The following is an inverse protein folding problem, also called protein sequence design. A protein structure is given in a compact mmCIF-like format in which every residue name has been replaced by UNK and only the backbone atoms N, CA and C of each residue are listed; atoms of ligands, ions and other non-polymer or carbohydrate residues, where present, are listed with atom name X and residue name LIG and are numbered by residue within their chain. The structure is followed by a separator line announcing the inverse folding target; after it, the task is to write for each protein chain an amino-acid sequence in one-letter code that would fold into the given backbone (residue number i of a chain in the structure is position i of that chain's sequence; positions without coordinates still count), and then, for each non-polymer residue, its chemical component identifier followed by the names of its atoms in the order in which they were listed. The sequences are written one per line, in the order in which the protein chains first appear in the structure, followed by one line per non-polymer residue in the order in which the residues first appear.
data_IF_503655909095
#
_entry.id   IF_503655909095
#
_cell.length_a   1.000
_cell.length_b   1.000
_cell.length_c   1.000
_cell.angle_alpha   90.00
_cell.angle_beta   90.00
_cell.angle_gamma   90.00
#
_symmetry.space_group_name_H-M   'P 1'
#
loop_
_entity.id
_entity.type
_entity.pdbx_description
1 polymer ?
#
# COMPACT_ATOMS: atom_id res chain seq x y z
N UNK A 1 -8.09 -7.92 -2.83
CA UNK A 1 -8.16 -6.54 -3.63
C UNK A 1 -7.93 -8.03 -4.89
N UNK A 2 -8.49 -7.44 -5.95
CA UNK A 2 -8.64 -8.63 -7.02
C UNK A 2 -8.32 -7.63 -9.12
N UNK A 3 -7.56 -8.24 -9.50
CA UNK A 3 -7.00 -8.28 -10.53
C UNK A 3 -8.00 -8.81 -11.83
N UNK A 4 -8.82 -7.66 -12.29
CA UNK A 4 -8.82 -8.61 -13.72
C UNK A 4 -8.53 -8.28 -15.14
N UNK A 5 -8.38 -9.87 -15.81
CA UNK A 5 -7.64 -9.76 -17.00
C UNK A 5 -9.55 -10.01 -18.05
N UNK A 6 -8.98 -8.76 -19.07
CA UNK A 6 -10.62 -8.22 -19.86
C UNK A 6 -10.68 -9.59 -21.11
N UNK A 7 -12.26 -10.16 -20.39
CA UNK A 7 -12.47 -11.08 -21.38
C UNK A 7 -12.46 -12.49 -20.51
N UNK A 8 -11.92 -12.45 -19.31
CA UNK A 8 -12.33 -12.93 -18.06
C UNK A 8 -12.94 -13.03 -17.50
N UNK A 9 -13.96 -14.07 -16.85
CA UNK A 9 -15.43 -13.71 -15.87
C UNK A 9 -14.62 -13.33 -14.18
N UNK A 10 -13.52 -13.98 -14.11
CA UNK A 10 -12.83 -14.21 -12.08
C UNK A 10 -11.85 -13.62 -12.67
N UNK A 11 -11.69 -12.58 -11.39
CA UNK A 11 -10.62 -11.74 -10.88
C UNK A 11 -9.76 -13.06 -10.39
N UNK A 12 -8.01 -12.16 -10.12
CA UNK A 12 -7.05 -13.10 -9.05
C UNK A 12 -6.81 -12.02 -8.20
N UNK A 13 -7.02 -12.77 -7.10
CA UNK A 13 -6.44 -12.13 -5.66
C UNK A 13 -4.64 -11.46 -5.53
N UNK A 14 -4.96 -10.18 -5.63
CA UNK A 14 -3.08 -10.05 -5.86
C UNK A 14 -2.59 -9.25 -4.29
N UNK A 15 -3.63 -9.47 -3.64
CA UNK A 15 -2.69 -8.83 -1.91
C UNK A 15 -3.95 -8.92 -1.10
N UNK A 16 -3.56 -9.42 0.18
CA UNK A 16 -4.88 -10.06 1.47
C UNK A 16 -5.03 -11.54 1.16
N UNK A 17 -5.66 -11.84 2.34
CA UNK A 17 -5.68 -13.11 2.28
C UNK A 17 -7.45 -13.22 2.69
N UNK A 18 -8.28 -12.28 2.58
CA UNK A 18 -9.81 -12.26 2.85
C UNK A 18 -10.15 -12.02 4.10
N UNK A 19 -9.18 -11.70 5.10
CA UNK A 19 -9.59 -11.08 6.11
C UNK A 19 -8.76 -10.00 6.67
N UNK A 20 -9.79 -8.97 7.15
CA UNK A 20 -9.13 -7.79 7.79
C UNK A 20 -8.36 -8.30 9.09
N UNK A 21 -6.64 -7.84 8.63
CA UNK A 21 -5.85 -7.48 10.00
C UNK A 21 -4.70 -6.96 9.59
N UNK A 22 -3.63 -6.94 10.20
CA UNK A 22 -2.58 -6.59 10.20
C UNK A 22 -1.45 -7.09 10.44
N UNK A 23 -1.55 -8.83 9.96
CA UNK A 23 -0.74 -9.48 9.50
C UNK A 23 0.16 -9.52 8.22
N UNK A 24 0.96 -9.76 8.13
CA UNK A 24 1.69 -9.37 6.81
C UNK A 24 1.26 -9.92 5.18
N UNK A 25 0.06 -10.90 5.55
CA UNK A 25 -0.84 -11.06 4.44
C UNK A 25 -2.01 -10.58 4.65
N UNK A 26 -2.58 -9.68 5.39
CA UNK A 26 -3.34 -9.17 5.68
C UNK A 26 -3.76 -7.71 5.19
N UNK A 27 -4.77 -7.09 4.92
CA UNK A 27 -5.00 -5.84 4.73
C UNK A 27 -6.13 -5.19 5.64
N UNK A 28 -5.98 -4.01 5.54
CA UNK A 28 -7.44 -3.25 6.81
C UNK A 28 -8.20 -2.07 5.84
N UNK A 29 -9.11 -2.14 5.64
CA UNK A 29 -10.12 -1.16 4.95
C UNK A 29 -9.03 -0.23 3.58
N UNK A 30 -8.13 -1.08 2.77
CA UNK A 30 -7.22 -0.66 2.02
C UNK A 30 -8.06 0.21 0.78
N UNK A 31 -7.43 1.28 0.56
CA UNK A 31 -8.24 2.35 0.33
C UNK A 31 -7.58 2.72 -1.22
N UNK A 32 -6.34 2.50 -1.95
CA UNK A 32 -5.51 2.89 -3.32
C UNK A 32 -4.84 1.67 -3.45
N UNK A 33 -4.81 1.66 -4.47
CA UNK A 33 -3.41 0.47 -4.92
C UNK A 33 -2.65 1.82 -6.76
N UNK A 34 -1.53 1.19 -6.62
CA UNK A 34 -0.39 1.63 -7.49
C UNK A 34 0.07 0.36 -8.39
N UNK A 35 -0.10 -0.07 -9.48
CA UNK A 35 0.41 -1.00 -10.51
C UNK A 35 1.54 -0.10 -11.21
N UNK A 36 2.90 -0.32 -10.82
CA UNK A 36 4.11 -0.22 -12.07
C UNK A 36 4.43 -0.49 -13.39
N UNK A 37 5.14 0.15 -13.91
CA UNK A 37 5.29 -0.49 -15.03
C UNK A 37 5.88 -1.83 -15.31
N UNK A 38 6.29 -2.44 -14.85
CA UNK A 38 6.70 -3.67 -14.75
C UNK A 38 5.50 -4.49 -14.41
N UNK A 39 4.79 -4.02 -13.66
CA UNK A 39 3.47 -4.70 -13.14
C UNK A 39 4.29 -5.99 -11.96
N UNK A 40 5.26 -6.40 -11.58
CA UNK A 40 5.38 -7.32 -10.71
C UNK A 40 5.47 -6.91 -9.49
N UNK A 41 5.15 -6.01 -8.95
CA UNK A 41 5.06 -5.09 -7.79
C UNK A 41 4.00 -4.44 -7.67
N UNK A 42 3.07 -4.34 -6.47
CA UNK A 42 1.90 -3.14 -6.34
C UNK A 42 2.17 -2.67 -5.04
N UNK A 43 1.54 -1.29 -4.95
CA UNK A 43 2.05 -0.45 -3.66
C UNK A 43 0.49 -0.34 -3.54
N UNK A 44 0.32 -0.23 -2.01
CA UNK A 44 -1.15 -0.76 -1.28
C UNK A 44 -1.28 0.57 -0.59
N UNK A 45 -1.88 1.41 -0.61
CA UNK A 45 -2.85 2.08 1.06
C UNK A 45 -3.40 1.41 2.19
N UNK A 46 -2.61 0.79 2.99
CA UNK A 46 -3.39 -0.15 4.05
C UNK A 46 -3.97 1.03 5.00
N UNK A 47 -4.98 1.53 4.71
CA UNK A 47 -5.39 2.67 5.60
C UNK A 47 -5.60 2.84 7.31
N UNK A 48 -6.69 1.54 7.18
CA UNK A 48 -6.49 1.51 8.79
C UNK A 48 -5.61 1.26 9.72
N UNK A 49 -4.63 0.19 8.75
CA UNK A 49 -3.17 -0.12 9.87
C UNK A 49 -1.92 1.19 9.73
N UNK A 50 -2.63 2.61 9.24
CA UNK A 50 -1.80 3.71 9.05
C UNK A 50 -0.21 2.64 7.94
N UNK A 51 -0.32 2.19 6.93
CA UNK A 51 0.65 1.64 5.98
C UNK A 51 0.57 2.01 4.72
N UNK A 52 1.63 2.29 4.24
CA UNK A 52 2.19 1.93 2.91
C UNK A 52 2.40 0.29 2.73
N UNK A 53 2.01 -0.43 1.72
CA UNK A 53 2.52 -1.64 1.51
C UNK A 53 2.81 -2.23 -0.03
N UNK A 54 4.32 -2.64 0.09
CA UNK A 54 4.74 -3.28 -1.07
C UNK A 54 4.40 -5.04 -1.28
N UNK A 55 3.56 -4.84 -2.47
CA UNK A 55 3.31 -6.73 -2.87
C UNK A 55 3.51 -6.77 -4.01
N UNK A 56 4.62 -7.92 -4.23
CA UNK A 56 5.15 -8.54 -5.26
C UNK A 56 3.95 -9.48 -5.69
N UNK A 57 3.41 -9.86 -7.17
CA UNK A 57 2.50 -10.46 -7.64
C UNK A 57 2.95 -11.68 -7.24
N UNK A 58 2.18 -12.47 -6.77
CA UNK A 58 2.00 -13.84 -6.84
C UNK A 58 2.58 -14.10 -5.01
N UNK A 59 2.87 -13.17 -3.71
CA UNK A 59 3.42 -13.39 -3.11
C UNK A 59 2.23 -13.50 -2.03
N UNK A 60 2.75 -14.03 -1.27
CA UNK A 60 1.77 -14.51 0.30
C UNK A 60 1.63 -13.62 1.13
N UNK A 61 2.77 -12.46 1.27
CA UNK A 61 2.73 -11.81 2.37
C UNK A 61 3.46 -10.31 1.66
N UNK A 62 3.49 -9.18 2.46
CA UNK A 62 3.79 -8.11 1.60
C UNK A 62 4.94 -7.36 2.56
N UNK A 63 5.94 -6.27 2.69
CA UNK A 63 6.28 -5.06 2.89
C UNK A 63 5.99 -4.35 3.42
N UNK A 64 5.86 -3.60 4.73
CA UNK A 64 5.58 -2.52 4.79
C UNK A 64 6.90 -1.09 4.64
N UNK A 65 6.48 -0.41 3.39
CA UNK A 65 7.62 0.62 2.87
C UNK A 65 7.48 1.68 3.83
N UNK A 66 6.02 2.01 4.16
CA UNK A 66 5.95 3.65 5.13
C UNK A 66 5.00 3.35 6.10
N UNK A 67 5.08 3.58 7.23
CA UNK A 67 4.31 3.67 8.44
C UNK A 67 4.04 2.69 9.23
N UNK A 68 3.23 2.33 10.38
CA UNK A 68 3.21 1.43 10.93
C UNK A 68 2.11 0.77 11.65
N UNK A 69 1.91 -0.34 11.79
CA UNK A 69 0.39 -0.75 12.45
C UNK A 69 0.23 -0.11 14.19
N UNK A 70 1.59 0.22 14.63
CA UNK A 70 1.52 0.61 15.90
C UNK A 70 1.11 2.20 16.46
N UNK A 71 1.12 2.68 14.72
CA UNK A 71 0.96 4.22 14.76
C UNK A 71 1.90 4.73 16.18
N UNK A 72 3.19 3.95 16.26
CA UNK A 72 3.97 4.81 17.17
C UNK A 72 5.07 3.60 16.70
N UNK A 73 6.34 4.10 16.05
CA UNK A 73 7.06 3.47 15.48
C UNK A 73 8.37 3.98 15.63
N UNK A 74 8.84 4.52 16.66
CA UNK A 74 10.43 5.48 16.58
C UNK A 74 9.55 7.26 16.40
N UNK A 75 10.37 8.14 17.24
CA UNK A 75 10.39 9.36 16.96
C UNK A 75 10.87 10.28 16.28
N UNK A 76 10.88 9.66 14.84
CA UNK A 76 11.21 10.96 13.72
C UNK A 76 10.36 11.54 13.00
N UNK A 77 9.96 12.10 12.77
CA UNK A 77 8.48 13.18 12.19
C UNK A 77 7.95 12.42 10.82
N UNK A 78 7.60 11.11 10.74
CA UNK A 78 6.75 10.65 9.21
C UNK A 78 5.45 9.45 9.81
N UNK A 79 4.78 9.64 11.00
CA UNK A 79 3.53 8.76 11.49
C UNK A 79 2.40 8.53 10.43
N UNK A 80 2.64 7.97 9.16
CA UNK A 80 1.05 7.99 8.50
C UNK A 80 0.05 7.97 9.67
N UNK A 81 -1.47 8.64 9.61
CA UNK A 81 -2.61 8.68 9.77
C UNK A 81 -3.81 8.61 8.86
N UNK A 82 -4.08 7.50 8.93
CA UNK A 82 -5.31 7.26 8.10
C UNK A 82 -5.05 7.95 6.62
N UNK A 83 -3.71 7.33 5.99
CA UNK A 83 -3.31 7.80 4.64
C UNK A 83 -4.14 7.24 3.65
N UNK A 84 -4.76 7.94 2.53
CA UNK A 84 -5.98 7.72 1.79
C UNK A 84 -5.59 7.27 0.36
N UNK A 85 -4.59 8.22 -0.35
CA UNK A 85 -4.01 7.74 -1.72
C UNK A 85 -2.90 7.97 -1.67
N UNK A 86 -2.15 7.47 -2.88
CA UNK A 86 -0.73 7.29 -3.14
C UNK A 86 -0.45 7.79 -4.34
N UNK A 87 0.27 8.32 -5.02
CA UNK A 87 0.76 8.40 -6.55
C UNK A 87 2.02 8.18 -6.56
N UNK A 88 2.54 7.27 -7.60
CA UNK A 88 3.96 7.10 -7.97
C UNK A 88 4.52 7.83 -9.30
N UNK A 89 6.00 8.34 -8.98
CA UNK A 89 6.44 9.33 -9.93
C UNK A 89 7.08 8.63 -11.48
N UNK A 90 6.89 9.57 -12.14
CA UNK A 90 7.13 9.10 -13.78
C UNK A 90 8.23 7.51 -13.97
N UNK A 91 8.73 8.18 -13.24
CA UNK A 91 10.56 7.41 -13.21
C UNK A 91 10.75 6.22 -12.01
N UNK A 92 9.16 6.35 -11.16
CA UNK A 92 8.67 5.29 -9.87
C UNK A 92 10.05 5.72 -8.88
N UNK A 93 11.01 6.45 -8.80
CA UNK A 93 11.54 6.99 -7.93
C UNK A 93 10.72 7.26 -6.50
N UNK A 94 9.79 7.49 -6.75
CA UNK A 94 9.16 8.05 -5.13
C UNK A 94 7.87 8.02 -5.48
N UNK A 95 7.27 7.47 -4.13
CA UNK A 95 5.98 7.65 -3.39
C UNK A 95 5.06 9.19 -3.10
N UNK A 96 4.07 9.56 -3.59
CA UNK A 96 3.71 10.69 -3.00
C UNK A 96 2.27 10.21 -1.79
N UNK A 97 2.03 9.95 -0.84
CA UNK A 97 0.97 9.69 0.20
C UNK A 97 0.77 10.58 0.80
N UNK A 98 -0.98 10.85 0.48
CA UNK A 98 -1.72 11.57 0.46
C UNK A 98 -2.53 11.30 2.26
N UNK A 99 -1.64 12.02 3.45
CA UNK A 99 -1.94 11.69 5.10
C UNK A 99 -2.82 12.29 5.61
N UNK A 100 -4.08 12.38 5.21
CA UNK A 100 -5.03 12.43 5.53
C UNK A 100 -5.71 13.00 6.88
N UNK A 101 -5.29 12.23 7.54
CA UNK A 101 -5.74 12.83 9.04
C UNK A 101 -4.17 13.72 9.73
N UNK A 102 -3.71 13.43 9.28
CA UNK A 102 -2.41 15.01 9.46
C UNK A 102 -2.49 15.95 8.34
N UNK A 103 -3.56 16.21 7.60
CA UNK A 103 -3.34 17.27 6.55
C UNK A 103 -2.13 17.17 5.66
N UNK A 104 -1.18 16.44 5.39
CA UNK A 104 0.04 16.37 4.93
C UNK A 104 0.20 15.34 3.08
N UNK A 105 0.95 15.94 2.70
CA UNK A 105 1.45 15.10 1.26
C UNK A 105 3.28 14.95 1.60
N UNK A 106 3.32 13.26 1.44
CA UNK A 106 4.31 13.26 2.11
C UNK A 106 5.67 12.21 1.09
N UNK A 107 7.07 12.47 1.12
CA UNK A 107 7.24 11.97 -0.65
C UNK A 107 8.67 10.67 0.13
N UNK A 108 8.59 10.03 -0.49
CA UNK A 108 8.74 8.73 0.01
C UNK A 108 9.95 8.16 -1.20
N UNK A 109 10.85 7.90 -0.71
CA UNK A 109 11.95 7.66 -2.24
C UNK A 109 11.96 5.63 -2.46
N UNK A 110 11.52 5.28 -3.03
CA UNK A 110 11.61 3.89 -3.90
C UNK A 110 13.21 4.11 -3.69
N UNK A 111 14.10 2.32 -3.16
CA UNK A 111 15.22 2.00 -3.28
C UNK A 111 15.31 0.91 -3.90
#
# INVERSE_FOLDING_TARGET
MQKFILGNLTGVTIAGDNDAGSASNQLNRPTTIILPHNNSESYICDTSNNQIQKWTMGASSSITIAGSVSGLGDSTLYLLNLPYDIWIDLDETYLLISDSSNCLAQRYTLR
#
